data_IF_309908231921
#
_entry.id   IF_309908231921
#
_cell.length_a   1.000
_cell.length_b   1.000
_cell.length_c   1.000
_cell.angle_alpha   90.00
_cell.angle_beta   90.00
_cell.angle_gamma   90.00
#
_symmetry.space_group_name_H-M   'P 1'
#
loop_
_entity.id
_entity.type
_entity.pdbx_description
1 polymer ?
#
# COMPACT_ATOMS: atom_id res chain seq x y z
N UNK A 1 35.59 -1.64 -63.01
CA UNK A 1 36.25 -0.90 -61.54
C UNK A 1 34.79 -0.26 -60.41
N UNK A 2 35.26 -1.01 -59.74
CA UNK A 2 34.11 -0.63 -58.09
C UNK A 2 32.97 -0.30 -58.24
N UNK A 3 32.01 -1.50 -57.48
CA UNK A 3 32.18 -1.97 -56.36
C UNK A 3 31.42 -1.68 -55.29
N UNK A 4 30.28 -2.03 -55.29
CA UNK A 4 29.54 -2.30 -53.32
C UNK A 4 28.25 -3.51 -53.89
N UNK A 5 28.13 -4.49 -53.29
CA UNK A 5 27.27 -5.26 -53.36
C UNK A 5 26.10 -4.84 -52.30
N UNK A 6 25.23 -5.30 -52.30
CA UNK A 6 24.29 -5.34 -51.03
C UNK A 6 23.29 -6.57 -51.61
N UNK A 7 23.45 -7.37 -50.98
CA UNK A 7 22.87 -9.19 -50.49
C UNK A 7 21.51 -8.75 -50.68
N UNK A 8 20.68 -10.04 -50.75
CA UNK A 8 19.27 -10.47 -51.05
C UNK A 8 18.96 -10.85 -49.29
N UNK A 9 17.42 -10.24 -49.34
CA UNK A 9 16.29 -10.71 -48.46
C UNK A 9 16.10 -11.82 -48.19
N UNK A 10 16.29 -12.07 -45.96
CA UNK A 10 15.72 -13.35 -45.83
C UNK A 10 14.13 -12.61 -44.69
N UNK A 11 13.28 -13.90 -44.94
CA UNK A 11 12.06 -12.88 -44.41
C UNK A 11 12.28 -13.24 -42.81
N UNK A 12 11.92 -12.19 -42.47
CA UNK A 12 11.76 -12.26 -40.32
C UNK A 12 10.33 -13.55 -40.11
N UNK A 13 11.25 -14.35 -39.53
CA UNK A 13 10.80 -15.47 -38.73
C UNK A 13 9.55 -15.24 -37.77
N UNK A 14 8.17 -15.38 -37.64
CA UNK A 14 7.44 -15.33 -36.94
C UNK A 14 7.49 -15.63 -35.61
N UNK A 15 7.68 -14.22 -34.54
CA UNK A 15 7.99 -14.84 -33.38
C UNK A 15 6.36 -15.28 -32.30
N UNK A 16 6.16 -16.59 -32.72
CA UNK A 16 4.70 -16.85 -31.69
C UNK A 16 5.16 -16.28 -30.41
N UNK A 17 3.87 -15.11 -30.64
CA UNK A 17 3.38 -14.91 -28.89
C UNK A 17 3.29 -16.14 -28.41
N UNK A 18 4.17 -15.97 -27.08
CA UNK A 18 3.07 -16.83 -25.90
C UNK A 18 1.74 -15.74 -25.69
N UNK A 19 0.34 -15.99 -26.07
CA UNK A 19 -0.55 -15.45 -25.75
C UNK A 19 -0.88 -16.34 -24.01
N UNK A 20 -0.08 -16.30 -23.16
CA UNK A 20 -0.04 -16.87 -21.72
C UNK A 20 -0.91 -15.54 -21.70
N UNK A 21 -2.31 -16.21 -21.14
CA UNK A 21 -3.33 -14.77 -20.31
C UNK A 21 -2.34 -14.69 -19.70
N UNK A 22 -1.88 -12.93 -19.20
CA UNK A 22 -1.36 -12.05 -18.21
C UNK A 22 -2.22 -12.64 -16.80
N UNK A 23 -1.63 -13.17 -15.64
CA UNK A 23 -2.12 -13.35 -14.22
C UNK A 23 -3.01 -12.57 -14.33
N UNK A 24 -4.60 -13.34 -13.64
CA UNK A 24 -5.50 -12.64 -13.24
C UNK A 24 -5.12 -12.22 -11.78
N UNK A 25 -5.16 -10.67 -11.77
CA UNK A 25 -4.37 -10.41 -10.70
C UNK A 25 -5.92 -10.16 -9.68
N UNK A 26 -5.91 -11.12 -9.14
CA UNK A 26 -7.68 -11.03 -8.41
C UNK A 26 -7.13 -10.32 -7.40
N UNK A 27 -7.71 -9.01 -7.24
CA UNK A 27 -7.98 -8.34 -5.98
C UNK A 27 -8.32 -8.82 -4.76
N UNK A 28 -8.97 -9.61 -5.20
CA UNK A 28 -9.55 -10.15 -3.65
C UNK A 28 -8.36 -10.58 -2.57
N UNK A 29 -9.05 -10.05 -1.23
CA UNK A 29 -8.12 -10.25 -0.07
C UNK A 29 -7.95 -11.88 0.45
N UNK A 30 -9.13 -12.73 0.03
CA UNK A 30 -8.42 -14.08 0.33
C UNK A 30 -7.75 -14.70 -0.38
N UNK A 31 -7.85 -14.36 -1.61
CA UNK A 31 -6.82 -14.98 -2.84
C UNK A 31 -5.04 -14.75 -2.45
N UNK A 32 -5.38 -12.83 -2.05
CA UNK A 32 -4.00 -12.51 -1.63
C UNK A 32 -3.24 -13.05 -0.77
N UNK A 33 -3.95 -13.14 0.62
CA UNK A 33 -4.05 -13.83 1.81
C UNK A 33 -3.00 -15.28 1.43
N UNK A 34 -3.64 -16.47 0.61
CA UNK A 34 -3.59 -17.60 0.22
C UNK A 34 -2.31 -17.26 -0.02
N UNK A 35 -1.70 -16.92 -1.32
CA UNK A 35 -0.69 -16.94 -1.94
C UNK A 35 0.52 -16.46 -1.21
N UNK A 36 0.47 -15.37 -0.45
CA UNK A 36 1.42 -14.35 0.86
C UNK A 36 1.87 -16.07 1.78
N UNK A 37 0.36 -16.31 1.92
CA UNK A 37 0.76 -17.43 3.56
C UNK A 37 1.52 -18.73 2.72
N UNK A 38 1.26 -19.50 1.31
CA UNK A 38 1.88 -20.03 0.89
C UNK A 38 3.08 -20.09 0.30
N UNK A 39 3.73 -18.90 0.15
CA UNK A 39 4.89 -18.29 -0.14
C UNK A 39 5.83 -18.56 0.56
N UNK A 40 5.24 -17.97 1.85
CA UNK A 40 6.15 -18.03 3.20
C UNK A 40 6.17 -19.01 3.65
N UNK A 41 5.43 -19.68 3.80
CA UNK A 41 5.70 -21.37 3.96
C UNK A 41 6.83 -22.23 3.06
N UNK A 42 6.25 -21.98 1.82
CA UNK A 42 7.61 -22.59 1.10
C UNK A 42 9.03 -22.26 1.60
N UNK A 43 8.77 -20.41 1.40
CA UNK A 43 10.58 -20.35 1.64
C UNK A 43 10.84 -20.16 3.34
N UNK A 44 9.85 -21.40 4.43
CA UNK A 44 10.69 -21.78 5.41
C UNK A 44 10.46 -20.25 6.47
N UNK A 45 8.96 -19.48 6.27
CA UNK A 45 9.42 -18.79 7.34
C UNK A 45 8.42 -18.52 8.69
N UNK A 46 9.06 -18.18 9.42
CA UNK A 46 8.07 -18.62 10.45
C UNK A 46 6.49 -17.26 10.43
N UNK A 47 5.42 -18.20 10.30
CA UNK A 47 4.60 -17.18 10.14
C UNK A 47 3.46 -16.63 11.65
N UNK A 48 3.32 -15.51 11.00
CA UNK A 48 2.43 -15.07 12.57
C UNK A 48 0.94 -14.62 11.93
N UNK A 49 0.05 -14.12 12.75
CA UNK A 49 -1.04 -13.59 12.37
C UNK A 49 -1.68 -12.24 13.48
N UNK A 50 -2.22 -11.13 12.87
CA UNK A 50 -2.94 -10.06 13.38
C UNK A 50 -4.12 -10.32 13.01
N UNK A 51 -5.04 -10.37 13.66
CA UNK A 51 -6.64 -10.89 12.99
C UNK A 51 -7.27 -9.55 13.08
N UNK A 52 -7.98 -8.67 12.39
CA UNK A 52 -8.48 -7.74 12.20
C UNK A 52 -10.00 -7.82 13.01
N UNK A 53 -10.57 -7.39 13.87
CA UNK A 53 -11.84 -6.86 14.94
C UNK A 53 -13.06 -7.50 13.69
N UNK A 54 -13.08 -6.32 12.82
CA UNK A 54 -13.76 -6.32 11.33
C UNK A 54 -13.57 -7.64 10.35
N UNK A 55 -14.75 -7.85 9.93
CA UNK A 55 -14.80 -8.62 8.43
C UNK A 55 -14.55 -8.29 6.97
N UNK A 56 -14.12 -8.90 6.18
CA UNK A 56 -14.34 -8.47 4.91
C UNK A 56 -15.72 -8.15 4.02
N UNK A 57 -16.16 -8.02 3.02
CA UNK A 57 -17.02 -7.77 2.41
C UNK A 57 -18.13 -9.11 2.38
N UNK A 58 -17.37 -10.30 2.28
CA UNK A 58 -18.09 -11.21 2.19
C UNK A 58 -18.22 -12.31 3.48
N UNK A 59 -18.22 -11.20 4.83
CA UNK A 59 -17.91 -12.20 5.86
C UNK A 59 -16.61 -12.69 6.04
N UNK A 60 -15.62 -12.97 5.44
CA UNK A 60 -14.68 -13.51 5.74
C UNK A 60 -13.27 -12.97 7.11
N UNK A 61 -12.84 -13.48 7.50
CA UNK A 61 -11.88 -13.05 8.53
C UNK A 61 -10.73 -12.28 7.83
N UNK A 62 -10.55 -11.20 8.79
CA UNK A 62 -9.48 -10.37 7.89
C UNK A 62 -8.06 -10.13 8.55
N UNK A 63 -7.19 -10.01 8.58
CA UNK A 63 -5.73 -10.07 8.94
C UNK A 63 -4.57 -9.66 8.40
N UNK A 64 -3.45 -8.73 9.08
CA UNK A 64 -2.39 -9.11 8.97
C UNK A 64 -1.62 -9.76 8.88
N UNK A 65 -0.82 -10.35 7.94
CA UNK A 65 0.05 -11.62 8.19
C UNK A 65 1.58 -10.89 8.22
N UNK A 66 2.35 -12.28 8.97
CA UNK A 66 3.45 -11.76 9.09
C UNK A 66 4.51 -12.77 9.00
N UNK A 67 5.33 -12.54 8.30
CA UNK A 67 6.35 -13.39 7.76
C UNK A 67 7.95 -13.38 8.11
N UNK A 68 8.65 -13.52 8.95
CA UNK A 68 9.87 -13.60 9.36
C UNK A 68 10.88 -14.53 8.43
N UNK A 69 11.60 -14.23 7.82
CA UNK A 69 12.88 -15.00 7.40
C UNK A 69 14.53 -14.68 8.02
N UNK A 70 14.74 -16.03 8.32
CA UNK A 70 16.36 -15.47 9.10
C UNK A 70 16.34 -15.73 10.38
N UNK A 71 17.24 -15.11 11.27
CA UNK A 71 16.82 -15.09 12.73
C UNK A 71 16.28 -14.11 13.35
N UNK A 72 15.07 -14.53 14.50
CA UNK A 72 14.66 -13.45 15.19
C UNK A 72 15.46 -12.69 15.96
N UNK A 73 16.71 -13.04 16.34
CA UNK A 73 17.40 -12.42 17.19
C UNK A 73 18.70 -11.81 15.70
N UNK A 74 18.67 -11.18 14.79
CA UNK A 74 19.08 -10.91 13.43
C UNK A 74 19.28 -9.32 13.68
N UNK A 75 21.11 -8.89 13.45
CA UNK A 75 21.26 -7.11 14.15
C UNK A 75 21.06 -6.48 12.58
N UNK A 76 20.30 -7.58 11.21
CA UNK A 76 20.41 -6.55 9.91
C UNK A 76 18.80 -6.84 10.00
N UNK A 77 18.31 -6.04 9.58
CA UNK A 77 16.55 -6.42 9.01
C UNK A 77 15.79 -5.66 7.85
N UNK A 78 15.64 -6.30 6.80
CA UNK A 78 14.83 -5.75 5.97
C UNK A 78 13.01 -5.94 6.29
N UNK A 79 12.59 -4.64 6.16
CA UNK A 79 11.23 -4.81 6.54
C UNK A 79 10.67 -4.30 5.73
N UNK A 80 9.18 -5.27 4.64
CA UNK A 80 8.45 -4.81 3.92
C UNK A 80 6.95 -4.80 4.24
N UNK A 81 6.95 -3.41 3.79
CA UNK A 81 5.36 -3.80 4.06
C UNK A 81 4.42 -3.52 2.72
N UNK A 82 3.46 -3.85 3.15
CA UNK A 82 1.93 -3.99 1.88
C UNK A 82 0.83 -3.65 2.27
N UNK A 83 0.30 -2.97 1.58
CA UNK A 83 -1.40 -2.42 1.97
C UNK A 83 -1.32 -1.12 3.28
N UNK A 84 -0.54 -0.11 3.12
CA UNK A 84 -1.00 1.47 3.89
C UNK A 84 -1.92 1.46 3.19
N UNK A 85 -1.92 1.74 1.91
CA UNK A 85 -2.97 2.34 1.05
C UNK A 85 -4.04 0.97 0.60
N UNK A 86 -5.08 0.50 1.46
CA UNK A 86 -5.78 -0.87 0.92
C UNK A 86 -6.05 -1.10 -0.49
N UNK A 87 -6.55 -0.18 -1.30
CA UNK A 87 -6.55 -0.11 -2.91
C UNK A 87 -5.02 -0.46 -3.33
N UNK A 88 -4.34 0.03 -2.76
CA UNK A 88 -2.70 -0.84 -3.23
C UNK A 88 -2.12 -1.97 -2.56
N UNK A 89 -2.70 -2.56 -2.15
CA UNK A 89 -3.04 -3.86 -1.35
C UNK A 89 -2.44 -5.07 -2.33
N UNK A 90 -3.09 -4.89 -3.54
CA UNK A 90 -3.09 -6.27 -4.86
C UNK A 90 -1.54 -6.22 -5.07
N UNK A 91 -1.19 -5.06 -5.51
CA UNK A 91 0.59 -4.52 -5.88
C UNK A 91 1.20 -5.45 -4.44
N UNK A 92 1.32 -4.45 -3.24
CA UNK A 92 2.64 -5.28 -2.33
C UNK A 92 2.32 -6.30 -2.23
N UNK A 93 0.94 -6.58 -2.03
CA UNK A 93 0.78 -8.11 -1.90
C UNK A 93 1.70 -9.38 -2.73
N UNK A 94 1.21 -9.07 -4.22
CA UNK A 94 1.92 -9.89 -5.39
C UNK A 94 3.32 -9.65 -5.26
N UNK A 95 3.96 -8.53 -5.32
CA UNK A 95 5.60 -8.04 -4.86
C UNK A 95 5.71 -8.98 -4.03
N UNK A 96 5.46 -9.02 -2.43
CA UNK A 96 6.22 -9.74 -1.63
C UNK A 96 6.14 -11.22 -1.68
N UNK A 97 4.48 -12.01 -2.23
CA UNK A 97 4.31 -13.13 -2.87
C UNK A 97 5.65 -13.57 -3.53
N UNK A 98 6.22 -12.99 -5.05
CA UNK A 98 6.51 -13.05 -5.74
C UNK A 98 8.06 -13.31 -5.18
N UNK A 99 8.36 -12.11 -4.65
CA UNK A 99 9.38 -11.95 -3.80
C UNK A 99 10.04 -13.44 -2.85
N UNK A 100 9.15 -13.61 -2.04
CA UNK A 100 9.02 -15.03 -1.24
C UNK A 100 9.35 -16.22 -1.70
N UNK A 101 8.81 -16.29 -3.27
CA UNK A 101 9.39 -17.54 -4.07
C UNK A 101 10.29 -17.07 -4.82
N UNK A 102 11.31 -16.68 -4.27
CA UNK A 102 12.42 -16.45 -4.65
C UNK A 102 13.60 -17.42 -4.02
N UNK A 103 14.60 -18.77 -4.76
CA UNK A 103 15.34 -19.59 -3.95
C UNK A 103 16.37 -18.94 -3.17
N UNK A 104 16.97 -18.24 -3.63
CA UNK A 104 18.11 -17.52 -2.79
C UNK A 104 17.84 -16.63 -1.52
N UNK A 105 16.44 -16.57 -1.51
CA UNK A 105 16.23 -16.19 -0.48
C UNK A 105 16.55 -17.07 1.05
N UNK A 106 16.40 -18.17 0.62
CA UNK A 106 16.29 -18.97 1.64
C UNK A 106 18.14 -19.30 2.23
N UNK A 107 18.88 -18.47 1.76
CA UNK A 107 20.47 -18.52 2.25
C UNK A 107 20.87 -17.12 2.67
N UNK A 108 20.04 -16.30 3.83
CA UNK A 108 20.49 -15.28 4.41
C UNK A 108 21.53 -15.34 5.00
N UNK A 109 22.75 -14.12 4.85
CA UNK A 109 23.64 -14.16 5.87
C UNK A 109 23.28 -14.05 7.47
N UNK A 110 23.74 -14.96 8.09
CA UNK A 110 23.44 -15.29 9.35
C UNK A 110 22.72 -14.10 10.83
N UNK A 111 23.44 -12.90 10.11
CA UNK A 111 23.11 -12.17 10.92
C UNK A 111 22.10 -10.89 10.29
N UNK A 112 21.21 -11.46 9.62
CA UNK A 112 19.99 -10.97 8.44
C UNK A 112 18.94 -11.50 8.51
N UNK A 113 17.88 -10.58 8.99
CA UNK A 113 16.63 -11.47 8.57
C UNK A 113 15.79 -10.65 7.43
N UNK A 114 14.64 -11.04 7.14
CA UNK A 114 14.03 -10.15 6.16
C UNK A 114 11.98 -10.44 7.02
N UNK A 115 11.62 -9.09 7.06
CA UNK A 115 10.01 -9.30 7.68
C UNK A 115 9.33 -8.39 7.06
N UNK A 116 8.36 -9.63 6.41
CA UNK A 116 7.56 -9.29 5.39
C UNK A 116 5.82 -9.19 6.04
N UNK A 117 5.62 -7.77 6.17
CA UNK A 117 4.31 -7.61 6.68
C UNK A 117 3.35 -7.14 5.81
N UNK A 118 2.14 -8.69 5.81
CA UNK A 118 1.52 -8.56 4.80
C UNK A 118 0.29 -8.09 4.87
N UNK A 119 -0.35 -6.45 4.13
CA UNK A 119 -1.55 -6.24 4.38
C UNK A 119 -1.71 -5.51 5.52
N UNK A 120 -0.70 -4.27 5.76
CA UNK A 120 -0.80 -3.52 7.07
C UNK A 120 -2.47 -2.83 7.35
N UNK A 121 -3.38 -2.41 6.22
CA UNK A 121 -4.52 -2.45 6.31
C UNK A 121 -5.52 -3.51 5.36
N UNK A 122 -5.39 -4.60 6.18
CA UNK A 122 -6.35 -5.41 5.41
C UNK A 122 -7.65 -5.23 5.30
N UNK A 123 -8.12 -4.09 5.94
CA UNK A 123 -9.53 -3.95 5.69
C UNK A 123 -9.77 -2.94 4.40
N UNK A 124 -8.77 -1.86 4.27
CA UNK A 124 -8.92 -1.08 3.01
C UNK A 124 -9.05 -2.15 2.12
N UNK A 125 -7.94 -3.27 2.16
CA UNK A 125 -6.98 -3.94 0.87
C UNK A 125 -8.84 -4.95 0.61
N UNK A 126 -9.32 -5.24 1.44
CA UNK A 126 -10.83 -6.63 1.25
C UNK A 126 -11.72 -5.44 0.37
N UNK A 127 -11.82 -4.16 1.36
CA UNK A 127 -13.18 -3.08 1.01
C UNK A 127 -12.81 -1.99 -0.67
N UNK A 128 -11.46 -2.12 -1.29
CA UNK A 128 -10.47 -1.78 -2.26
C UNK A 128 -10.55 -0.44 -2.14
N UNK A 129 -10.13 0.39 -0.56
CA UNK A 129 -10.04 1.64 -0.40
C UNK A 129 -8.81 1.82 0.21
N UNK A 130 -8.10 3.47 0.02
CA UNK A 130 -7.30 3.54 0.16
C UNK A 130 -7.12 4.09 1.66
N UNK A 131 -8.28 4.13 2.72
CA UNK A 131 -8.14 4.23 3.90
C UNK A 131 -8.67 3.01 4.66
N UNK A 132 -8.74 3.15 5.98
CA UNK A 132 -9.41 1.98 6.80
C UNK A 132 -10.52 2.49 7.43
N UNK A 133 -11.03 1.46 7.92
CA UNK A 133 -12.39 1.41 8.78
C UNK A 133 -12.83 2.42 8.78
N UNK A 134 -12.18 3.46 9.11
CA UNK A 134 -12.29 4.96 10.02
C UNK A 134 -12.48 5.53 9.27
N UNK A 135 -12.00 5.63 7.68
CA UNK A 135 -11.54 6.69 6.70
C UNK A 135 -10.43 7.33 6.93
N UNK A 136 -9.54 6.85 8.19
CA UNK A 136 -8.29 7.14 8.15
C UNK A 136 -7.16 6.80 7.07
N UNK A 137 -6.21 7.63 6.60
CA UNK A 137 -5.32 7.64 6.29
C UNK A 137 -4.03 7.47 6.79
N UNK A 138 -3.55 5.91 6.95
CA UNK A 138 -2.42 5.79 7.65
C UNK A 138 -1.02 6.28 7.41
N UNK A 139 -0.79 7.20 5.98
CA UNK A 139 0.21 7.75 6.18
C UNK A 139 0.15 9.05 6.72
N UNK A 140 -0.91 9.19 7.85
CA UNK A 140 -1.18 10.68 8.54
C UNK A 140 -1.22 10.11 9.43
N UNK A 141 -1.52 8.94 10.16
CA UNK A 141 -2.17 8.36 11.03
C UNK A 141 -0.41 8.09 12.54
N UNK A 142 -0.06 7.97 11.58
CA UNK A 142 2.24 7.63 12.30
C UNK A 142 2.54 8.93 12.82
N UNK A 143 1.84 9.49 13.89
CA UNK A 143 2.55 11.19 14.66
C UNK A 143 2.73 10.28 15.70
N UNK A 144 3.13 11.31 16.38
CA UNK A 144 3.28 11.18 18.06
C UNK A 144 1.87 11.67 18.77
N UNK A 145 1.51 10.53 18.67
CA UNK A 145 0.22 10.89 19.86
C UNK A 145 -0.34 11.12 21.12
N UNK A 146 1.22 11.43 21.91
CA UNK A 146 1.02 12.08 23.12
C UNK A 146 1.02 13.29 23.18
N UNK A 147 1.47 13.97 21.57
CA UNK A 147 1.25 15.57 20.80
C UNK A 147 0.11 16.00 21.07
N UNK A 148 -0.28 17.42 20.72
CA UNK A 148 -1.50 17.73 19.81
C UNK A 148 -1.30 17.24 18.02
N UNK A 149 -2.54 16.56 17.41
CA UNK A 149 -2.26 16.61 15.90
C UNK A 149 -1.82 18.04 15.54
N UNK A 150 -1.88 17.70 14.31
CA UNK A 150 -1.02 18.87 13.74
C UNK A 150 -1.76 19.35 13.01
N UNK A 151 -2.22 20.58 12.64
CA UNK A 151 -3.59 21.50 12.57
C UNK A 151 -2.94 22.26 11.21
N UNK A 152 -4.05 21.56 10.29
CA UNK A 152 -4.13 22.13 8.98
C UNK A 152 -4.96 23.27 8.38
N UNK A 153 -4.61 24.58 9.13
CA UNK A 153 -5.45 25.77 9.15
C UNK A 153 -6.02 25.68 7.34
N UNK A 154 -5.24 25.68 6.31
CA UNK A 154 -5.97 25.54 4.83
C UNK A 154 -7.01 24.55 4.36
N UNK A 155 -7.54 23.58 5.11
CA UNK A 155 -8.10 22.32 4.86
C UNK A 155 -10.00 22.86 4.98
N UNK A 156 -10.24 23.51 5.62
CA UNK A 156 -11.71 23.89 6.35
C UNK A 156 -12.06 24.87 5.05
N UNK A 157 -11.27 25.47 4.37
CA UNK A 157 -11.81 26.18 3.19
C UNK A 157 -11.81 25.07 2.34
N UNK A 158 -11.26 24.37 1.98
CA UNK A 158 -11.25 22.91 0.91
C UNK A 158 -12.13 21.96 1.31
N UNK A 159 -12.61 21.92 2.56
CA UNK A 159 -13.80 20.80 3.15
C UNK A 159 -14.56 20.24 1.86
N UNK A 160 -15.88 21.22 2.24
CA UNK A 160 -16.61 21.03 0.81
C UNK A 160 -16.97 21.43 -0.42
N UNK A 161 -15.47 21.40 -0.93
CA UNK A 161 -14.85 20.94 -2.70
C UNK A 161 -14.57 19.71 -2.68
N UNK A 162 -14.10 18.96 -1.70
CA UNK A 162 -13.47 17.76 -1.40
C UNK A 162 -14.72 16.11 -1.03
N UNK A 163 -15.18 16.80 0.26
CA UNK A 163 -16.39 16.05 0.70
C UNK A 163 -17.64 16.22 0.34
N UNK A 164 -18.73 15.84 -0.43
CA UNK A 164 -20.04 15.39 -1.05
C UNK A 164 -20.42 14.31 -0.88
N UNK A 165 -21.78 14.44 -0.54
CA UNK A 165 -22.45 13.27 -0.72
C UNK A 165 -22.94 12.68 -1.57
N UNK A 166 -23.34 12.99 -3.24
CA UNK A 166 -23.70 13.01 -3.94
C UNK A 166 -22.60 12.70 -5.16
N UNK A 167 -22.83 11.49 -6.17
CA UNK A 167 -21.75 11.32 -6.98
C UNK A 167 -22.03 12.29 -8.23
N UNK A 168 -23.29 12.29 -8.00
CA UNK A 168 -24.05 13.58 -9.52
C UNK A 168 -25.37 14.71 -8.49
N UNK A 169 -25.73 15.85 -8.98
CA UNK A 169 -26.31 16.40 -8.32
C UNK A 169 -26.23 17.43 -8.08
N UNK A 170 -27.10 18.35 -7.24
CA UNK A 170 -26.69 20.08 -6.77
C UNK A 170 -25.27 19.93 -5.48
N UNK A 171 -25.01 18.69 -4.97
CA UNK A 171 -24.15 18.82 -4.08
C UNK A 171 -22.98 18.77 -4.52
N UNK A 172 -22.73 17.62 -6.03
CA UNK A 172 -21.48 17.64 -6.35
C UNK A 172 -21.47 18.90 -7.31
N UNK A 173 -22.61 19.53 -7.92
CA UNK A 173 -21.91 21.18 -8.98
C UNK A 173 -21.86 22.17 -7.94
N UNK A 174 -21.85 22.24 -6.87
CA UNK A 174 -21.77 23.10 -5.65
C UNK A 174 -19.88 22.81 -5.26
N UNK A 175 -19.81 21.21 -5.26
CA UNK A 175 -18.53 21.13 -4.76
C UNK A 175 -17.30 21.32 -5.96
N UNK A 176 -18.06 20.81 -7.28
CA UNK A 176 -16.78 21.43 -8.52
C UNK A 176 -16.93 22.81 -8.75
N UNK A 177 -17.97 23.87 -8.20
CA UNK A 177 -17.40 24.80 -8.05
C UNK A 177 -16.51 25.77 -7.20
N UNK A 178 -16.70 24.95 -6.08
CA UNK A 178 -15.72 25.38 -4.80
C UNK A 178 -14.37 25.04 -5.46
N UNK A 179 -14.80 24.20 -6.23
CA UNK A 179 -12.61 23.73 -6.25
C UNK A 179 -12.44 24.14 -7.39
N UNK A 180 -12.83 24.84 -8.46
CA UNK A 180 -13.07 25.44 -9.36
C UNK A 180 -12.41 26.86 -8.86
N UNK A 181 -12.81 27.18 -8.30
CA UNK A 181 -12.29 28.48 -7.14
C UNK A 181 -11.55 28.44 -6.77
N UNK A 182 -11.33 27.49 -5.52
CA UNK A 182 -9.79 27.65 -4.77
C UNK A 182 -9.03 26.89 -5.75
N UNK A 183 -9.08 26.73 -6.89
CA UNK A 183 -7.70 26.26 -8.12
C UNK A 183 -7.24 27.51 -9.01
N UNK A 184 -8.38 27.76 -9.62
CA UNK A 184 -8.07 29.50 -9.94
C UNK A 184 -7.00 30.44 -8.87
N UNK A 185 -7.49 30.49 -7.47
CA UNK A 185 -6.74 30.83 -6.53
C UNK A 185 -5.74 30.67 -6.06
N UNK A 186 -5.52 29.10 -5.77
CA UNK A 186 -4.47 29.19 -5.39
C UNK A 186 -3.14 27.82 -6.39
N UNK A 187 -3.53 27.53 -7.37
CA UNK A 187 -3.07 26.66 -8.37
C UNK A 187 -3.24 25.10 -7.81
N UNK A 188 -2.31 24.18 -8.49
CA UNK A 188 -2.78 23.01 -8.46
C UNK A 188 -1.78 22.62 -7.27
N UNK A 189 -0.40 23.48 -7.49
CA UNK A 189 0.48 23.11 -6.49
C UNK A 189 0.29 23.69 -4.98
N UNK A 190 -0.42 24.62 -4.74
CA UNK A 190 -1.13 25.28 -3.57
C UNK A 190 -2.52 24.62 -3.20
N UNK A 191 -2.89 24.03 -3.59
CA UNK A 191 -3.91 22.68 -3.43
C UNK A 191 -3.60 21.62 -3.01
N UNK A 192 -2.73 20.87 -3.49
CA UNK A 192 -1.72 19.45 -3.39
C UNK A 192 -1.21 20.14 -1.50
N UNK A 193 -0.57 20.89 -1.78
CA UNK A 193 0.22 21.55 -0.80
C UNK A 193 -0.88 21.50 0.80
N UNK A 194 -2.12 21.97 0.36
CA UNK A 194 -3.15 21.65 1.85
C UNK A 194 -3.44 20.19 1.81
N UNK A 195 -4.27 19.78 0.58
CA UNK A 195 -4.67 18.48 0.58
C UNK A 195 -3.74 17.39 0.93
N UNK A 196 -2.65 17.23 0.66
CA UNK A 196 -1.74 16.13 1.10
C UNK A 196 -1.51 16.29 2.42
N UNK A 197 -1.04 17.31 2.81
CA UNK A 197 -0.91 17.74 4.53
C UNK A 197 -1.38 16.93 5.43
N UNK A 198 -2.31 16.36 4.54
CA UNK A 198 -3.28 15.56 5.69
C UNK A 198 -4.36 16.84 6.59
N UNK A 199 -5.28 15.96 7.49
CA UNK A 199 -5.90 16.90 8.40
C UNK A 199 -6.69 16.01 9.48
N UNK A 200 -6.89 16.45 10.72
CA UNK A 200 -7.20 15.84 11.88
C UNK A 200 -8.85 16.20 12.80
N UNK A 201 -9.24 17.03 11.78
CA UNK A 201 -10.56 17.56 12.38
C UNK A 201 -12.07 17.24 11.15
N UNK A 202 -11.80 16.70 10.27
CA UNK A 202 -13.02 16.70 9.56
C UNK A 202 -12.86 15.05 8.88
N UNK A 203 -13.34 13.90 10.14
CA UNK A 203 -13.62 12.83 10.12
C UNK A 203 -14.24 12.13 8.53
N UNK A 204 -14.89 12.87 7.93
CA UNK A 204 -15.30 12.38 6.55
C UNK A 204 -14.59 13.25 5.84
N UNK A 205 -13.42 13.94 6.08
CA UNK A 205 -12.32 14.46 5.14
C UNK A 205 -11.42 13.51 4.17
N UNK A 206 -11.11 14.22 2.84
CA UNK A 206 -9.88 13.46 2.52
C UNK A 206 -8.79 13.41 3.56
N UNK A 207 -7.68 12.34 3.19
CA UNK A 207 -6.81 12.74 3.91
C UNK A 207 -6.83 13.09 5.68
N UNK A 208 -7.84 12.07 6.02
CA UNK A 208 -8.03 12.03 7.58
C UNK A 208 -7.21 11.31 8.40
N UNK A 209 -6.47 11.86 9.26
CA UNK A 209 -5.40 11.36 9.77
C UNK A 209 -5.77 10.79 11.44
N UNK A 210 -7.28 10.54 11.57
CA UNK A 210 -7.79 9.87 12.67
C UNK A 210 -7.76 10.89 13.92
N UNK A 211 -8.19 10.58 15.33
CA UNK A 211 -8.63 10.69 16.40
C UNK A 211 -7.82 10.70 17.69
N UNK A 212 -6.63 9.80 17.20
CA UNK A 212 -5.92 8.46 17.49
C UNK A 212 -5.26 7.03 17.05
N UNK A 213 -4.42 6.78 17.51
CA UNK A 213 -4.01 5.81 16.94
C UNK A 213 -4.86 4.46 16.39
N UNK A 214 -4.94 4.33 15.24
CA UNK A 214 -5.86 3.26 14.40
C UNK A 214 -5.50 1.76 15.13
N UNK A 215 -6.30 0.76 14.70
CA UNK A 215 -5.96 -0.64 14.56
C UNK A 215 -4.39 -0.60 13.87
N UNK A 216 -4.09 -0.44 12.73
CA UNK A 216 -2.94 -0.55 11.95
C UNK A 216 -1.84 0.03 12.74
N UNK A 217 -1.98 0.52 13.01
CA UNK A 217 -1.13 1.66 13.60
C UNK A 217 -0.27 0.45 14.69
N UNK A 218 -1.45 0.73 16.04
CA UNK A 218 -1.09 -0.29 16.94
C UNK A 218 -0.66 -1.58 16.64
N UNK A 219 -1.21 -2.42 15.24
CA UNK A 219 -1.27 -3.55 15.38
C UNK A 219 0.60 -3.40 14.07
N UNK A 220 1.08 -2.78 13.80
CA UNK A 220 2.61 -1.89 13.31
C UNK A 220 3.32 -2.27 14.32
N UNK A 221 3.07 -1.16 15.65
CA UNK A 221 3.70 -0.87 16.80
C UNK A 221 4.17 -2.35 17.06
N UNK A 222 3.02 -3.33 17.68
CA UNK A 222 3.09 -4.26 18.55
C UNK A 222 3.92 -5.60 17.29
N UNK A 223 3.86 -5.82 16.20
CA UNK A 223 5.02 -6.38 14.97
C UNK A 223 6.11 -6.17 15.37
N UNK A 224 6.24 -4.79 15.24
CA UNK A 224 7.85 -3.97 15.46
C UNK A 224 8.52 -4.64 16.79
N UNK A 225 7.62 -4.24 17.72
CA UNK A 225 8.47 -4.65 18.70
C UNK A 225 8.06 -6.16 19.40
N UNK A 226 8.08 -6.99 18.63
CA UNK A 226 8.07 -8.43 18.52
C UNK A 226 9.23 -8.76 17.92
N UNK A 227 9.36 -8.18 16.45
CA UNK A 227 10.41 -8.78 15.83
C UNK A 227 11.19 -7.97 15.38
N UNK A 228 11.27 -6.38 15.62
CA UNK A 228 12.90 -5.71 15.56
C UNK A 228 13.40 -5.55 16.46
N UNK A 229 13.11 -6.34 17.65
CA UNK A 229 13.94 -5.59 19.10
C UNK A 229 15.97 -5.60 19.14
N UNK A 230 15.94 -7.01 17.94
CA UNK A 230 17.36 -7.10 18.26
C UNK A 230 18.06 -6.63 17.13
N UNK A 231 17.49 -5.32 16.07
CA UNK A 231 17.92 -5.15 15.16
C UNK A 231 19.13 -3.96 15.21
N UNK A 232 19.99 -3.61 14.24
CA UNK A 232 20.54 -2.52 14.79
C UNK A 232 20.55 -1.96 13.67
N UNK A 233 20.48 -2.54 12.58
CA UNK A 233 20.28 -1.76 10.90
C UNK A 233 18.48 -2.26 10.47
N UNK A 234 18.26 -0.85 10.20
CA UNK A 234 17.05 -1.48 9.50
C UNK A 234 16.72 -0.62 8.05
N UNK A 235 15.98 -1.21 7.20
CA UNK A 235 15.87 -0.92 5.70
C UNK A 235 14.48 -0.97 5.82
N UNK A 236 13.79 0.26 5.58
CA UNK A 236 12.15 -0.47 5.17
C UNK A 236 11.68 0.05 3.95
N UNK A 237 10.74 -0.35 3.19
CA UNK A 237 10.22 -0.55 2.29
C UNK A 237 8.81 -0.56 2.48
N UNK A 238 7.90 0.28 2.26
CA UNK A 238 6.56 0.24 1.74
C UNK A 238 5.98 0.30 0.35
N UNK A 239 5.49 -0.79 -0.23
CA UNK A 239 5.37 -1.19 -1.18
C UNK A 239 3.86 -0.25 -1.86
N UNK A 240 3.70 0.65 -3.08
CA UNK A 240 3.03 0.77 -2.80
C UNK A 240 2.75 1.27 -4.22
N UNK A 241 1.87 1.86 -5.11
CA UNK A 241 1.59 2.01 -6.67
C UNK A 241 1.75 3.32 -7.00
N UNK A 242 1.59 3.63 -6.02
CA UNK A 242 1.74 5.97 -6.29
C UNK A 242 0.89 6.61 -6.56
N UNK A 243 1.48 7.44 -7.31
CA UNK A 243 0.35 8.58 -8.33
C UNK A 243 0.90 8.59 -9.93
N UNK A 244 0.60 7.03 -10.18
CA UNK A 244 1.05 6.96 -11.48
C UNK A 244 -0.42 6.80 -12.38
N UNK A 245 -0.53 6.93 -14.05
CA UNK A 245 -1.50 6.44 -14.74
C UNK A 245 -1.63 4.93 -14.33
N UNK A 246 -2.94 4.90 -15.13
CA UNK A 246 -3.51 3.19 -14.86
C UNK A 246 -2.97 2.72 -16.03
N UNK A 247 -2.53 1.53 -16.21
CA UNK A 247 -1.59 0.61 -17.00
C UNK A 247 -2.22 -0.39 -17.75
#
# INVERSE_FOLDING_TARGET
>A
MNGLTAAASDPVGSTVRHDEPAPTYACDFAILRRRFREAAERAGAELSEYVHPLNGPDGETLATDVALLGRRDARKLIVLISGTHGVEGPFGSTCQTAWLGQKHLRRLPGDTAILAIHLINPWGTAWSRRVNEDNVDLNRNFIDWSSSAPVNNGYAGLHDAMAYREWEGPDRIAADEKLAVARKRLGHAGLAAIVEAGQYEFADGMFYGGGGPVWSNRTLNEILKTFAGAARQAIVFDLHTGAGPYG
#
